data_IF_686785507723
#
_entry.id   IF_686785507723
#
_cell.length_a   1.000
_cell.length_b   1.000
_cell.length_c   1.000
_cell.angle_alpha   90.00
_cell.angle_beta   90.00
_cell.angle_gamma   90.00
#
_symmetry.space_group_name_H-M   'P 1'
#
loop_
_entity.id
_entity.type
_entity.pdbx_description
1 polymer ?
#
# COMPACT_ATOMS: atom_id res chain seq x y z
N UNK A 1 -1.76 -19.93 -25.36
CA UNK A 1 -1.53 -18.77 -24.44
C UNK A 1 -0.22 -19.05 -23.49
N UNK A 2 -0.38 -20.16 -23.30
CA UNK A 2 1.00 -20.59 -22.82
C UNK A 2 2.68 -21.06 -23.14
N UNK A 3 2.37 -20.93 -24.35
CA UNK A 3 3.71 -20.81 -25.10
C UNK A 3 4.40 -19.57 -25.12
N UNK A 4 3.70 -18.46 -24.70
CA UNK A 4 4.01 -16.82 -24.97
C UNK A 4 4.95 -16.80 -23.52
N UNK A 5 4.01 -17.83 -22.92
CA UNK A 5 4.90 -17.39 -21.27
C UNK A 5 6.52 -18.27 -21.19
N UNK A 6 6.47 -19.35 -22.14
CA UNK A 6 7.46 -20.06 -22.11
C UNK A 6 8.66 -19.41 -22.65
N UNK A 7 8.32 -18.75 -24.03
CA UNK A 7 9.01 -18.10 -24.71
C UNK A 7 9.68 -16.48 -23.74
N UNK A 8 9.20 -16.25 -23.36
CA UNK A 8 9.73 -14.70 -22.49
C UNK A 8 11.04 -15.22 -21.43
N UNK A 9 10.72 -16.71 -21.13
CA UNK A 9 11.63 -17.26 -20.20
C UNK A 9 13.02 -17.40 -20.09
N UNK A 10 13.42 -17.22 -21.54
CA UNK A 10 14.35 -17.48 -22.59
C UNK A 10 15.38 -15.94 -22.39
N UNK A 11 15.06 -15.18 -22.23
CA UNK A 11 15.97 -14.06 -22.53
C UNK A 11 16.20 -12.74 -21.23
N UNK A 12 15.67 -13.09 -19.87
CA UNK A 12 15.58 -12.31 -18.39
C UNK A 12 16.85 -12.64 -17.63
N UNK A 13 17.40 -11.63 -17.41
CA UNK A 13 18.58 -11.98 -16.24
C UNK A 13 17.96 -11.55 -15.34
N UNK A 14 17.09 -12.52 -14.49
CA UNK A 14 16.28 -12.00 -13.47
C UNK A 14 17.23 -10.69 -12.14
N UNK A 15 16.54 -9.60 -12.43
CA UNK A 15 17.10 -8.84 -11.30
C UNK A 15 16.25 -8.62 -10.41
N UNK A 16 17.32 -8.11 -9.04
CA UNK A 16 16.61 -8.21 -8.05
C UNK A 16 15.53 -7.63 -7.46
N UNK A 17 14.83 -7.00 -8.32
CA UNK A 17 13.53 -5.89 -8.54
C UNK A 17 12.09 -7.26 -8.49
N UNK A 18 12.45 -7.92 -9.35
CA UNK A 18 11.54 -9.36 -9.81
C UNK A 18 11.38 -10.01 -8.81
N UNK A 19 12.68 -10.49 -7.53
CA UNK A 19 12.33 -10.66 -6.30
C UNK A 19 11.60 -10.62 -5.68
N UNK A 20 11.78 -9.07 -5.24
CA UNK A 20 11.06 -8.06 -4.47
C UNK A 20 9.09 -8.43 -4.79
N UNK A 21 9.10 -8.44 -5.54
CA UNK A 21 7.43 -8.01 -6.66
C UNK A 21 7.04 -9.71 -6.30
N UNK A 22 7.65 -10.45 -6.72
CA UNK A 22 7.49 -12.12 -6.10
C UNK A 22 6.92 -12.30 -4.71
N UNK A 23 7.56 -11.77 -4.35
CA UNK A 23 7.62 -11.69 -2.57
C UNK A 23 6.34 -10.62 -2.13
N UNK A 24 5.74 -9.35 -2.63
CA UNK A 24 5.01 -8.74 -2.82
C UNK A 24 3.95 -9.40 -3.07
N UNK A 25 3.82 -10.17 -3.85
CA UNK A 25 2.57 -10.87 -4.57
C UNK A 25 2.01 -11.59 -3.63
N UNK A 26 3.08 -12.81 -3.12
CA UNK A 26 2.77 -13.69 -2.51
C UNK A 26 2.22 -13.18 -0.84
N UNK A 27 2.88 -11.89 -0.50
CA UNK A 27 1.66 -11.45 0.69
C UNK A 27 0.61 -10.57 0.48
N UNK A 28 0.34 -10.16 -0.82
CA UNK A 28 -0.79 -9.89 -1.17
C UNK A 28 -2.08 -10.71 -1.58
N UNK A 29 -1.87 -12.08 -1.50
CA UNK A 29 -2.00 -13.28 -1.76
C UNK A 29 -2.71 -13.82 -0.43
N UNK A 30 -1.73 -13.90 0.98
CA UNK A 30 -2.32 -14.36 2.20
C UNK A 30 -3.00 -13.18 2.70
N UNK A 31 -2.80 -12.00 1.99
CA UNK A 31 -3.69 -10.83 2.94
C UNK A 31 -4.82 -11.04 2.31
N UNK A 32 -5.06 -11.33 0.79
CA UNK A 32 -6.63 -11.30 0.51
C UNK A 32 -7.52 -12.75 1.14
N UNK A 33 -6.70 -13.78 1.15
CA UNK A 33 -6.95 -15.61 2.34
C UNK A 33 -7.23 -15.04 3.46
N UNK A 34 -6.81 -14.22 4.14
CA UNK A 34 -7.25 -13.19 5.85
C UNK A 34 -7.83 -12.33 5.42
N UNK A 35 -8.25 -11.83 4.82
CA UNK A 35 -9.78 -10.72 4.41
C UNK A 35 -10.88 -11.60 4.15
N UNK A 36 -10.72 -12.72 3.21
CA UNK A 36 -11.87 -13.56 3.16
C UNK A 36 -12.15 -14.45 4.28
N UNK A 37 -11.48 -14.75 5.27
CA UNK A 37 -11.81 -15.48 6.18
C UNK A 37 -12.54 -14.32 7.59
N UNK A 38 -11.70 -13.16 7.35
CA UNK A 38 -12.42 -12.54 8.17
C UNK A 38 -13.60 -12.28 7.62
N UNK A 39 -13.85 -11.68 6.57
CA UNK A 39 -15.30 -11.99 6.23
C UNK A 39 -16.83 -12.50 6.50
N UNK A 40 -15.63 -13.93 6.29
CA UNK A 40 -16.41 -15.48 6.77
C UNK A 40 -16.85 -15.80 7.94
N UNK A 41 -16.27 -14.47 9.34
CA UNK A 41 -16.38 -14.70 10.50
C UNK A 41 -17.44 -13.46 10.75
N UNK A 42 -17.96 -13.11 10.23
CA UNK A 42 -18.90 -12.04 10.33
C UNK A 42 -18.53 -10.38 10.37
N UNK A 43 -17.99 -10.02 9.52
CA UNK A 43 -17.85 -8.43 9.42
C UNK A 43 -19.13 -8.51 7.84
N UNK A 44 -19.74 -7.67 8.63
CA UNK A 44 -21.27 -6.92 8.14
C UNK A 44 -22.93 -7.34 8.75
N UNK A 45 -22.43 -8.25 10.31
CA UNK A 45 -23.55 -8.34 11.15
C UNK A 45 -23.30 -7.65 11.86
N UNK A 46 -24.47 -7.09 12.57
CA UNK A 46 -24.77 -5.95 13.37
C UNK A 46 -23.83 -6.62 15.03
N UNK A 47 -22.89 -5.91 15.54
CA UNK A 47 -22.30 -5.79 16.53
C UNK A 47 -22.77 -6.59 17.70
N UNK A 48 -24.43 -6.60 18.02
CA UNK A 48 -24.94 -7.11 19.01
C UNK A 48 -25.33 -8.54 18.53
N UNK A 49 -24.60 -9.39 17.55
CA UNK A 49 -25.47 -10.90 17.30
C UNK A 49 -23.97 -11.78 17.33
N UNK A 50 -22.74 -10.71 17.77
CA UNK A 50 -21.65 -11.67 17.73
C UNK A 50 -20.55 -12.02 18.75
N UNK A 51 -20.44 -12.95 19.32
CA UNK A 51 -20.04 -13.29 20.61
C UNK A 51 -18.66 -12.21 20.40
N UNK A 52 -18.13 -11.78 21.95
CA UNK A 52 -16.88 -11.00 21.98
C UNK A 52 -16.05 -11.64 21.54
N UNK A 53 -15.96 -12.96 21.63
CA UNK A 53 -14.65 -14.10 21.18
C UNK A 53 -14.29 -13.97 20.14
N UNK A 54 -15.41 -13.53 19.12
CA UNK A 54 -15.69 -13.71 17.70
C UNK A 54 -15.02 -12.30 17.17
N UNK A 55 -15.34 -11.24 17.86
CA UNK A 55 -15.25 -9.90 17.74
C UNK A 55 -13.65 -9.48 17.99
N UNK A 56 -13.08 -10.53 19.09
CA UNK A 56 -11.65 -10.19 19.55
C UNK A 56 -10.84 -10.59 18.45
N UNK A 57 -11.25 -11.91 17.86
CA UNK A 57 -10.42 -12.59 16.53
C UNK A 57 -10.42 -11.37 15.08
N UNK A 58 -11.71 -10.73 14.79
CA UNK A 58 -12.07 -10.15 13.82
C UNK A 58 -10.79 -8.96 14.03
N UNK A 59 -10.66 -8.46 14.96
CA UNK A 59 -10.01 -7.08 15.36
C UNK A 59 -8.56 -7.62 15.04
N UNK A 60 -7.82 -8.55 15.63
CA UNK A 60 -6.60 -9.07 15.54
C UNK A 60 -6.44 -9.34 13.96
N UNK A 61 -7.38 -9.90 13.15
CA UNK A 61 -6.90 -10.07 11.79
C UNK A 61 -7.13 -9.24 11.53
N UNK A 62 -7.99 -7.79 11.54
CA UNK A 62 -8.05 -6.78 11.00
C UNK A 62 -6.40 -5.80 11.10
N UNK A 63 -5.66 -5.94 12.08
CA UNK A 63 -4.21 -5.25 12.87
C UNK A 63 -3.08 -6.13 11.94
N UNK A 64 -3.64 -7.27 11.81
CA UNK A 64 -2.45 -8.37 11.01
C UNK A 64 -2.62 -7.90 9.03
N UNK A 65 -3.75 -7.67 8.69
CA UNK A 65 -3.99 -7.39 7.38
C UNK A 65 -3.83 -6.22 6.87
N UNK A 66 -4.04 -5.22 8.00
CA UNK A 66 -3.24 -3.83 7.99
C UNK A 66 -1.85 -3.52 7.64
N UNK A 67 -0.91 -4.37 9.12
CA UNK A 67 0.46 -4.43 8.94
C UNK A 67 1.02 -4.91 7.30
N UNK A 68 0.31 -5.63 6.90
CA UNK A 68 0.81 -6.67 5.52
C UNK A 68 0.32 -5.87 4.74
N UNK A 69 -0.52 -4.69 4.17
CA UNK A 69 -0.82 -3.87 3.29
C UNK A 69 0.20 -3.09 3.75
N UNK A 70 0.29 -2.45 4.78
CA UNK A 70 1.82 -1.66 4.72
C UNK A 70 3.20 -1.75 4.01
N UNK A 71 3.55 -2.89 4.50
CA UNK A 71 4.20 -3.60 3.91
C UNK A 71 4.32 -3.78 2.06
N UNK A 72 2.95 -4.30 1.60
CA UNK A 72 2.77 -4.61 -0.12
C UNK A 72 2.77 -3.18 -0.38
N UNK A 73 2.43 -2.20 0.30
CA UNK A 73 2.69 -0.99 -0.55
C UNK A 73 3.24 -0.15 -0.70
N UNK A 74 4.47 -0.52 0.20
CA UNK A 74 5.89 -0.10 0.39
C UNK A 74 6.76 -1.01 -0.67
N UNK A 75 6.59 -2.16 -0.64
CA UNK A 75 6.99 -3.19 -1.79
C UNK A 75 6.89 -2.29 -2.77
N UNK A 76 5.54 -2.58 -3.64
CA UNK A 76 4.87 -2.18 -5.03
C UNK A 76 6.03 -0.55 -4.97
N UNK A 77 5.69 0.24 -4.13
CA UNK A 77 6.47 1.98 -4.52
C UNK A 77 7.41 1.58 -4.77
N UNK A 78 8.50 0.50 -3.96
CA UNK A 78 9.96 0.18 -4.16
C UNK A 78 10.13 -0.17 -5.50
N UNK A 79 9.48 -1.23 -5.67
CA UNK A 79 9.34 -1.83 -7.31
C UNK A 79 9.87 -0.68 -8.43
N UNK A 80 8.67 -0.15 -8.08
CA UNK A 80 8.39 0.98 -9.08
C UNK A 80 9.27 1.71 -8.93
N UNK A 81 10.33 2.30 -8.19
CA UNK A 81 11.65 3.35 -7.98
C UNK A 81 12.59 2.75 -8.83
N UNK A 82 12.37 1.53 -8.83
CA UNK A 82 13.59 0.60 -9.04
C UNK A 82 13.51 0.14 -10.57
N UNK A 83 12.55 -0.11 -10.72
CA UNK A 83 12.25 -0.43 -12.71
C UNK A 83 12.36 1.22 -13.44
N UNK A 84 12.29 2.14 -12.87
CA UNK A 84 12.53 3.77 -13.10
C UNK A 84 14.05 3.73 -13.76
N UNK A 85 14.49 3.07 -12.26
CA UNK A 85 16.01 3.16 -12.12
C UNK A 85 16.42 2.26 -13.45
N UNK A 86 16.04 0.96 -13.52
CA UNK A 86 16.35 0.06 -14.61
C UNK A 86 16.05 0.84 -16.08
N UNK A 87 15.54 1.36 -16.16
CA UNK A 87 14.88 1.95 -17.27
C UNK A 87 15.98 2.89 -18.32
N UNK A 88 16.32 4.23 -17.06
CA UNK A 88 16.88 5.60 -17.01
C UNK A 88 18.19 5.34 -16.12
N UNK A 89 19.36 5.61 -16.97
CA UNK A 89 20.93 5.63 -16.53
C UNK A 89 21.17 7.00 -16.38
N UNK A 90 20.49 7.90 -16.37
CA UNK A 90 20.99 9.15 -16.31
C UNK A 90 21.17 9.75 -14.57
N UNK A 91 22.46 10.67 -14.94
CA UNK A 91 23.16 10.90 -13.13
C UNK A 91 22.04 11.47 -12.52
N UNK A 92 21.24 12.40 -12.89
CA UNK A 92 20.02 13.31 -12.05
C UNK A 92 19.08 12.78 -11.85
N UNK A 93 18.41 11.69 -12.46
CA UNK A 93 17.46 11.12 -12.40
C UNK A 93 17.70 10.01 -10.91
N UNK A 94 19.25 9.62 -11.10
CA UNK A 94 19.75 8.13 -10.03
C UNK A 94 19.38 9.11 -8.91
N UNK A 95 19.93 10.27 -8.84
CA UNK A 95 20.14 10.92 -7.55
C UNK A 95 18.49 11.06 -6.88
N UNK A 96 17.71 11.56 -7.72
CA UNK A 96 16.26 11.78 -7.41
C UNK A 96 15.58 10.04 -6.88
N UNK A 97 16.06 9.36 -7.50
CA UNK A 97 15.42 8.25 -7.36
C UNK A 97 16.14 7.20 -5.75
N UNK A 98 17.32 7.46 -5.71
CA UNK A 98 17.73 7.44 -4.42
C UNK A 98 17.48 7.97 -3.30
N UNK A 99 17.27 9.23 -3.41
CA UNK A 99 16.42 10.25 -2.27
C UNK A 99 15.29 9.28 -2.29
N UNK A 100 14.43 9.23 -3.27
CA UNK A 100 13.01 8.70 -3.09
C UNK A 100 12.86 7.37 -2.34
N UNK A 101 13.63 6.78 -2.80
CA UNK A 101 13.89 5.33 -1.99
C UNK A 101 14.04 5.32 -0.53
N UNK A 102 15.42 6.15 -0.37
CA UNK A 102 15.73 6.53 0.98
C UNK A 102 14.29 6.98 2.15
N UNK A 103 13.72 8.22 1.74
CA UNK A 103 12.56 9.08 1.65
C UNK A 103 11.51 7.99 2.20
N UNK A 104 11.17 7.21 1.01
CA UNK A 104 10.34 5.93 0.92
C UNK A 104 10.70 5.10 1.77
N UNK A 105 12.14 4.35 2.27
CA UNK A 105 12.07 3.50 3.69
C UNK A 105 11.90 3.88 4.84
N UNK A 106 12.28 5.19 4.86
CA UNK A 106 12.16 5.88 6.50
C UNK A 106 10.62 6.48 6.48
N UNK A 107 9.63 6.64 5.77
CA UNK A 107 8.27 6.65 5.99
C UNK A 107 7.82 5.44 6.06
N UNK A 108 8.09 4.62 5.21
CA UNK A 108 7.74 2.99 5.98
C UNK A 108 7.96 2.59 7.25
N UNK A 109 9.42 3.04 7.62
CA UNK A 109 9.45 2.48 9.62
C UNK A 109 8.88 3.32 10.27
N UNK A 110 8.45 4.98 9.72
CA UNK A 110 7.90 5.67 10.49
C UNK A 110 6.49 4.80 10.60
N UNK A 111 5.84 4.80 9.68
CA UNK A 111 4.32 4.02 9.39
C UNK A 111 4.17 2.71 10.06
N UNK A 112 5.31 2.00 9.81
CA UNK A 112 5.41 0.37 10.47
C UNK A 112 4.93 0.66 12.06
N UNK A 113 5.94 1.73 12.59
CA UNK A 113 6.21 1.53 14.36
C UNK A 113 4.89 2.25 14.36
N UNK A 114 4.12 3.24 13.83
CA UNK A 114 3.35 4.27 14.48
C UNK A 114 1.77 3.22 14.50
N UNK A 115 1.94 2.38 13.23
CA UNK A 115 0.60 1.49 13.24
C UNK A 115 0.66 0.17 14.46
N UNK A 116 1.91 -0.06 14.53
CA UNK A 116 2.53 -1.04 15.32
C UNK A 116 2.13 -0.69 16.82
N UNK A 117 2.43 0.64 17.12
CA UNK A 117 2.25 1.40 18.86
C UNK A 117 1.54 2.18 18.54
N UNK A 118 -0.23 1.93 17.68
CA UNK A 118 -1.07 2.89 18.06
C UNK A 118 -1.78 2.71 19.15
N UNK A 119 -1.84 1.47 19.87
CA UNK A 119 -2.33 1.53 21.32
C UNK A 119 -1.12 0.87 22.37
N UNK A 120 -1.64 1.04 23.56
CA UNK A 120 -1.10 0.27 24.45
C UNK A 120 -1.15 -0.88 24.27
N UNK A 121 0.14 -1.62 24.92
CA UNK A 121 0.25 -3.34 25.20
C UNK A 121 -0.27 -3.77 26.55
N UNK A 122 -1.16 -4.78 27.05
CA UNK A 122 -0.94 -6.26 25.79
C UNK A 122 -2.27 -6.45 24.80
N UNK A 123 -3.01 -5.46 24.37
CA UNK A 123 -4.24 -5.22 23.40
C UNK A 123 -3.58 -4.26 22.30
N UNK A 124 -3.07 -4.40 21.31
CA UNK A 124 -2.75 -3.61 20.40
C UNK A 124 -3.97 -3.33 19.26
N UNK A 125 -4.55 -4.88 19.12
CA UNK A 125 -5.76 -4.70 18.20
C UNK A 125 -7.31 -3.95 18.58
N UNK A 126 -7.02 -3.42 20.10
CA UNK A 126 -8.44 -2.63 20.35
C UNK A 126 -8.38 -1.42 19.42
N UNK A 127 -7.43 -1.30 18.66
CA UNK A 127 -7.76 0.39 17.68
C UNK A 127 -8.81 0.86 17.18
N UNK A 128 -10.28 -0.21 17.15
CA UNK A 128 -11.68 -0.02 16.48
C UNK A 128 -12.13 0.58 17.72
N UNK A 129 -11.60 0.92 18.61
CA UNK A 129 -12.24 1.49 19.97
C UNK A 129 -11.69 3.13 20.20
N UNK A 130 -12.49 4.16 19.91
CA UNK A 130 -11.94 5.53 20.00
C UNK A 130 -11.69 6.32 21.60
N UNK A 131 -12.41 5.40 22.18
CA UNK A 131 -12.46 5.86 23.49
C UNK A 131 -11.52 5.06 24.50
N UNK A 132 -10.63 3.82 23.75
CA UNK A 132 -9.58 3.44 24.51
C UNK A 132 -8.20 3.51 23.38
N UNK A 133 -8.25 3.82 22.76
CA UNK A 133 -7.42 4.38 21.39
C UNK A 133 -7.23 5.87 20.86
N UNK A 134 -7.75 7.10 21.83
CA UNK A 134 -7.04 8.61 20.75
C UNK A 134 -6.20 8.40 19.80
N UNK A 135 -4.79 7.90 19.89
CA UNK A 135 -4.50 8.08 18.72
C UNK A 135 -4.27 7.13 17.35
N UNK A 136 -5.72 6.46 17.47
CA UNK A 136 -5.67 5.66 16.13
C UNK A 136 -6.23 6.22 15.10
N UNK A 137 -6.85 7.62 15.28
CA UNK A 137 -7.55 8.39 14.38
C UNK A 137 -6.64 9.81 13.38
N UNK A 138 -5.76 9.83 14.25
CA UNK A 138 -4.25 11.13 13.35
C UNK A 138 -3.55 9.88 13.00
N UNK A 139 -2.77 8.70 13.74
CA UNK A 139 -2.33 7.88 13.00
C UNK A 139 -2.56 7.76 11.61
N UNK A 140 -3.80 7.23 11.24
CA UNK A 140 -4.84 6.94 9.88
C UNK A 140 -4.59 7.54 9.19
N UNK A 141 -4.92 9.03 9.22
CA UNK A 141 -5.15 9.88 8.58
C UNK A 141 -3.52 10.79 8.27
N UNK A 142 -2.46 10.50 9.16
CA UNK A 142 -0.80 10.81 9.03
C UNK A 142 -0.64 9.74 7.97
N UNK A 143 -1.17 8.50 7.84
CA UNK A 143 -0.76 7.09 7.26
C UNK A 143 -1.10 7.29 5.33
N UNK A 144 -2.65 7.77 5.52
CA UNK A 144 -2.74 8.24 4.30
C UNK A 144 -2.19 9.31 3.73
N UNK A 145 -2.37 10.70 4.54
CA UNK A 145 -1.77 11.88 3.69
C UNK A 145 -0.25 11.23 3.23
N UNK A 146 0.74 10.71 4.16
CA UNK A 146 2.06 10.04 3.69
C UNK A 146 1.64 9.84 2.74
N UNK A 147 1.44 8.90 2.46
CA UNK A 147 0.76 8.05 1.00
C UNK A 147 0.54 8.34 -0.16
N UNK A 148 -0.22 9.31 -0.03
CA UNK A 148 -0.66 10.19 -0.83
C UNK A 148 0.73 10.91 -1.45
N UNK A 149 1.43 11.35 -0.84
CA UNK A 149 2.21 12.29 -1.05
C UNK A 149 3.44 11.70 -1.87
N UNK A 150 3.83 10.54 -1.55
CA UNK A 150 4.45 10.06 -1.88
C UNK A 150 3.99 9.37 -3.48
N UNK A 151 2.78 8.98 -3.31
CA UNK A 151 2.25 9.01 -5.06
C UNK A 151 2.14 10.26 -5.73
N UNK A 152 2.30 11.28 -5.50
CA UNK A 152 2.33 12.52 -5.89
C UNK A 152 3.81 12.71 -6.58
N UNK A 153 4.71 12.52 -5.44
CA UNK A 153 6.10 13.00 -6.02
C UNK A 153 6.61 11.86 -6.87
N UNK A 154 5.94 10.43 -7.17
CA UNK A 154 6.41 9.02 -7.61
C UNK A 154 6.01 9.97 -9.15
N UNK A 155 4.85 10.09 -9.23
CA UNK A 155 4.01 10.79 -10.43
C UNK A 155 5.01 11.96 -11.31
N UNK A 156 5.49 13.39 -10.54
CA UNK A 156 6.45 14.19 -10.56
C UNK A 156 7.81 13.24 -11.32
N UNK A 157 8.34 12.82 -10.56
CA UNK A 157 9.46 12.11 -10.98
C UNK A 157 9.09 11.06 -12.22
N UNK A 158 7.95 10.68 -12.56
CA UNK A 158 7.76 9.60 -13.93
C UNK A 158 7.22 10.85 -14.56
N UNK A 159 6.93 11.77 -14.79
CA UNK A 159 6.71 12.51 -15.55
C UNK A 159 7.72 13.95 -15.73
N UNK A 160 8.81 13.86 -15.30
CA UNK A 160 9.90 14.49 -15.53
C UNK A 160 10.43 13.28 -16.55
N UNK A 161 11.05 12.05 -15.97
CA UNK A 161 11.32 10.84 -17.24
C UNK A 161 10.86 10.96 -17.99
N UNK A 162 9.30 11.43 -18.29
CA UNK A 162 8.85 10.55 -19.29
C UNK A 162 9.17 11.72 -20.28
N UNK A 163 8.81 13.07 -19.98
CA UNK A 163 9.39 14.19 -20.73
C UNK A 163 10.62 14.56 -21.50
N UNK A 164 11.84 13.86 -20.73
CA UNK A 164 13.04 13.64 -21.01
C UNK A 164 13.61 12.67 -21.34
N UNK A 165 12.92 11.59 -22.31
CA UNK A 165 13.36 10.21 -22.73
C UNK A 165 12.05 10.36 -23.61
N UNK A 166 12.74 9.88 -24.97
CA UNK A 166 11.80 9.63 -26.28
C UNK A 166 11.46 8.16 -25.93
N UNK A 167 10.52 8.33 -24.73
CA UNK A 167 9.76 6.51 -24.85
C UNK A 167 8.42 6.99 -25.95
N UNK A 168 7.86 5.40 -26.50
CA UNK A 168 6.76 5.80 -26.85
C UNK A 168 5.71 6.60 -26.35
N UNK A 169 4.45 6.83 -27.05
CA UNK A 169 3.72 7.43 -26.33
C UNK A 169 2.60 6.60 -25.17
N UNK A 170 2.73 5.30 -26.43
CA UNK A 170 1.78 3.93 -25.48
C UNK A 170 2.45 3.87 -23.90
N UNK A 171 3.45 3.84 -23.71
CA UNK A 171 4.34 3.48 -22.13
C UNK A 171 4.28 4.89 -21.41
N UNK A 172 3.66 5.89 -21.69
CA UNK A 172 3.69 7.22 -21.22
C UNK A 172 2.29 7.39 -20.78
N UNK A 173 1.23 6.60 -21.57
CA UNK A 173 -0.56 6.49 -21.25
C UNK A 173 -0.66 5.38 -20.32
N UNK A 174 0.30 4.54 -20.01
CA UNK A 174 0.55 3.49 -18.98
C UNK A 174 0.69 3.95 -17.39
N UNK A 175 1.96 4.43 -18.03
CA UNK A 175 2.52 5.48 -16.68
C UNK A 175 1.68 6.28 -15.98
N UNK A 176 1.40 7.01 -16.30
CA UNK A 176 0.29 8.02 -16.24
C UNK A 176 -1.17 7.67 -16.00
N UNK A 177 -1.59 6.38 -16.48
CA UNK A 177 -2.95 5.77 -15.89
C UNK A 177 -2.63 5.07 -14.95
N UNK A 178 -1.61 4.26 -14.61
CA UNK A 178 -1.03 3.28 -13.59
C UNK A 178 -1.31 4.60 -12.35
N UNK A 179 -0.90 5.86 -12.49
CA UNK A 179 -0.50 7.11 -11.31
C UNK A 179 -1.87 7.59 -11.22
N UNK A 180 -2.49 7.68 -11.78
CA UNK A 180 -4.07 8.46 -12.21
C UNK A 180 -5.02 7.69 -11.16
N UNK A 181 -4.85 6.18 -11.20
CA UNK A 181 -5.84 4.92 -11.03
C UNK A 181 -5.57 4.77 -9.34
N UNK A 182 -4.19 4.74 -8.84
CA UNK A 182 -3.83 5.22 -7.49
C UNK A 182 -4.21 6.26 -6.40
N UNK A 183 -4.22 7.49 -7.44
CA UNK A 183 -4.79 9.03 -6.96
C UNK A 183 -5.95 8.70 -6.39
N UNK A 184 -6.91 8.22 -7.14
CA UNK A 184 -8.51 8.09 -7.36
C UNK A 184 -8.90 6.91 -6.74
N UNK A 185 -7.99 5.74 -6.44
CA UNK A 185 -8.52 5.18 -5.19
C UNK A 185 -8.28 5.40 -3.63
N UNK A 186 -7.21 5.99 -3.40
CA UNK A 186 -7.27 6.86 -2.37
C UNK A 186 -8.08 8.00 -1.61
N UNK A 187 -8.40 8.54 -3.12
CA UNK A 187 -9.61 9.47 -2.87
C UNK A 187 -11.21 8.92 -2.48
N UNK A 188 -11.23 8.03 -3.18
CA UNK A 188 -12.43 7.48 -3.01
C UNK A 188 -12.20 6.68 -1.54
N UNK A 189 -11.62 6.15 -0.98
CA UNK A 189 -11.09 5.88 0.12
C UNK A 189 -11.20 6.50 1.21
N UNK A 190 -10.93 7.77 1.04
CA UNK A 190 -11.33 9.22 1.85
C UNK A 190 -12.93 9.26 2.07
N UNK A 191 -13.22 9.87 0.86
CA UNK A 191 -14.72 9.75 1.07
C UNK A 191 -15.64 8.94 1.38
N UNK A 192 -15.55 7.75 1.48
CA UNK A 192 -16.32 6.85 2.24
C UNK A 192 -16.15 6.45 3.35
N UNK A 193 -14.68 6.95 3.87
CA UNK A 193 -14.73 6.98 5.60
C UNK A 193 -15.05 8.16 5.92
N UNK A 194 -14.92 9.54 5.56
CA UNK A 194 -15.43 10.62 6.01
C UNK A 194 -17.30 9.97 6.45
N UNK A 195 -17.78 9.60 5.23
CA UNK A 195 -18.92 9.03 5.33
C UNK A 195 -19.95 8.14 6.54
N UNK A 196 -18.78 7.30 6.90
CA UNK A 196 -19.01 6.95 7.60
C UNK A 196 -18.85 6.70 9.33
N UNK A 197 -18.25 7.82 9.09
CA UNK A 197 -18.13 8.59 10.28
C UNK A 197 -18.66 9.59 10.75
N UNK A 198 -19.43 10.63 9.40
CA UNK A 198 -20.93 11.15 10.32
C UNK A 198 -21.95 10.25 10.22
N UNK A 199 -21.87 9.32 9.58
CA UNK A 199 -23.33 7.90 10.19
C UNK A 199 -22.71 7.64 11.15
N UNK A 200 -21.94 7.63 11.71
CA UNK A 200 -21.16 6.93 13.21
C UNK A 200 -22.03 7.90 14.52
N UNK A 201 -21.55 8.54 13.72
CA UNK A 201 -22.08 10.24 14.94
C UNK A 201 -23.58 10.69 15.01
N UNK A 202 -24.45 10.22 14.31
CA UNK A 202 -25.80 10.35 14.08
C UNK A 202 -26.28 9.16 14.57
#
# INVERSE_FOLDING_TARGET
>A
MLLRFCVLRGRTSLKGYDFVLLAAFVVVLVQTALSMHATSLGIGQHRTTISEKRLDLIRQFQYVISLLSIIVLTATKLCVCLFIRAINSFAGIRIANIMLIAVGAANFGSLFVATAFQCPLPSPWLAASTSLCPAAGPIYWYTISTSMAFDVFLCIVASLMVVRVQTNMRTKAIVVGLFASRILSTVFMNYDNDLMVDLASR
#
